data_IF_042341740407
#
_entry.id   IF_042341740407
#
_cell.length_a   1.000
_cell.length_b   1.000
_cell.length_c   1.000
_cell.angle_alpha   90.00
_cell.angle_beta   90.00
_cell.angle_gamma   90.00
#
_symmetry.space_group_name_H-M   'P 1'
#
loop_
_entity.id
_entity.type
_entity.pdbx_description
1 polymer ?
#
# COMPACT_ATOMS: atom_id res chain seq x y z
N UNK A 1 -33.14 2.66 13.11
CA UNK A 1 -31.78 2.33 11.61
C UNK A 1 -30.65 1.93 12.28
N UNK A 2 -30.39 0.73 11.49
CA UNK A 2 -28.95 0.45 12.41
C UNK A 2 -27.81 0.61 10.67
N UNK A 3 -26.54 0.88 11.18
CA UNK A 3 -26.14 1.46 9.88
C UNK A 3 -25.35 -0.11 9.49
N UNK A 4 -25.70 -0.20 8.09
CA UNK A 4 -25.34 -1.66 7.82
C UNK A 4 -23.55 -1.09 7.39
N UNK A 5 -22.94 -1.77 8.39
CA UNK A 5 -21.09 -1.60 8.41
C UNK A 5 -20.50 -2.95 7.32
N UNK A 6 -22.10 -3.26 6.74
CA UNK A 6 -20.84 -4.12 5.99
C UNK A 6 -20.74 -4.42 4.41
N UNK A 7 -20.98 -2.63 4.17
CA UNK A 7 -20.60 -1.50 2.92
C UNK A 7 -19.32 -1.20 3.40
N UNK A 8 -18.53 -1.83 4.24
CA UNK A 8 -16.70 -1.43 4.21
C UNK A 8 -16.31 -1.98 2.43
N UNK A 9 -16.33 -0.74 1.86
CA UNK A 9 -15.41 -1.14 0.59
C UNK A 9 -14.58 -1.40 -0.04
N UNK A 10 -14.24 -2.90 0.16
CA UNK A 10 -13.51 -3.34 0.08
C UNK A 10 -12.31 -2.77 -1.34
N UNK A 11 -12.88 -2.19 -1.61
CA UNK A 11 -11.55 -1.86 -3.05
C UNK A 11 -11.15 -0.68 -2.32
N UNK A 12 -10.69 -0.17 -1.46
CA UNK A 12 -10.01 0.85 -1.39
C UNK A 12 -8.88 0.07 -0.15
N UNK A 13 -9.12 -1.21 0.27
CA UNK A 13 -8.10 -2.00 0.87
C UNK A 13 -7.16 -2.84 0.16
N UNK A 14 -7.07 -2.36 -1.09
CA UNK A 14 -6.38 -3.14 -2.15
C UNK A 14 -5.56 -1.95 -2.84
N UNK A 15 -5.79 -0.55 -2.26
CA UNK A 15 -4.51 0.48 -2.58
C UNK A 15 -3.48 1.10 -1.42
N UNK A 16 -2.75 1.71 -2.02
CA UNK A 16 -1.96 2.12 -0.86
C UNK A 16 -1.67 3.87 -1.67
N UNK A 17 -2.25 4.83 -0.85
CA UNK A 17 -2.48 6.26 -1.38
C UNK A 17 -0.90 6.73 -0.66
N UNK A 18 0.24 7.13 -2.03
CA UNK A 18 0.94 7.90 -2.14
C UNK A 18 0.57 9.36 -1.13
N UNK A 19 -0.47 9.66 -0.96
CA UNK A 19 -0.63 11.47 -0.18
C UNK A 19 -0.96 10.72 0.73
N UNK A 20 -1.23 9.56 1.61
CA UNK A 20 -1.69 9.84 2.96
C UNK A 20 0.08 9.21 3.38
N UNK A 21 0.63 9.81 4.35
CA UNK A 21 2.18 9.82 4.77
C UNK A 21 1.92 8.03 5.82
N UNK A 22 0.67 8.36 6.48
CA UNK A 22 0.38 6.46 7.30
C UNK A 22 0.50 5.59 6.31
N UNK A 23 -0.08 5.89 5.43
CA UNK A 23 -0.41 4.54 5.00
C UNK A 23 0.99 4.27 3.64
N UNK A 24 1.53 5.45 3.31
CA UNK A 24 3.04 5.01 3.38
C UNK A 24 3.89 4.58 4.26
N UNK A 25 3.67 4.97 5.32
CA UNK A 25 4.61 4.59 6.56
C UNK A 25 4.18 2.89 6.83
N UNK A 26 3.23 2.80 6.82
CA UNK A 26 2.63 1.41 7.65
C UNK A 26 3.26 0.74 6.20
N UNK A 27 3.04 0.64 5.11
CA UNK A 27 3.31 -0.20 4.15
C UNK A 27 4.76 -0.32 4.24
N UNK A 28 5.48 0.37 4.01
CA UNK A 28 7.09 0.66 4.10
C UNK A 28 7.44 -0.21 5.61
N UNK A 29 7.20 0.06 6.68
CA UNK A 29 6.93 -0.94 8.00
C UNK A 29 6.74 -2.22 7.51
N UNK A 30 5.38 -2.58 6.57
CA UNK A 30 5.04 -4.27 6.61
C UNK A 30 6.17 -4.36 5.57
N UNK A 31 6.85 -4.23 4.52
CA UNK A 31 7.39 -4.27 3.47
C UNK A 31 8.89 -4.39 3.65
N UNK A 32 9.60 -3.64 4.64
CA UNK A 32 10.76 -3.59 5.49
C UNK A 32 11.72 -2.43 3.82
N UNK A 33 10.65 -1.99 3.76
CA UNK A 33 11.19 -0.45 2.67
C UNK A 33 10.64 0.75 3.35
N UNK A 34 11.91 1.65 3.09
CA UNK A 34 11.78 3.03 3.39
C UNK A 34 10.52 4.05 2.77
N UNK A 35 9.81 4.44 3.54
CA UNK A 35 8.65 5.60 2.91
C UNK A 35 9.01 5.93 1.69
N UNK A 36 10.43 6.52 1.40
CA UNK A 36 10.38 6.95 0.26
C UNK A 36 10.79 6.02 -1.00
N UNK A 37 10.98 4.73 -0.75
CA UNK A 37 11.31 3.68 -1.54
C UNK A 37 9.54 3.39 -2.04
N UNK A 38 8.83 3.51 -1.08
CA UNK A 38 7.33 2.96 -1.45
C UNK A 38 6.68 3.91 -2.09
N UNK A 39 6.87 5.49 -1.97
CA UNK A 39 6.28 6.16 -2.85
C UNK A 39 7.08 6.50 -4.42
N UNK A 40 8.44 5.94 -4.41
CA UNK A 40 8.45 5.62 -5.59
C UNK A 40 8.30 4.55 -6.48
N UNK A 41 7.79 3.56 -5.91
CA UNK A 41 7.40 2.20 -6.12
C UNK A 41 6.21 2.56 -6.20
N UNK A 42 5.16 3.15 -6.28
CA UNK A 42 3.92 3.62 -6.23
C UNK A 42 3.91 3.99 -7.41
N UNK A 43 4.83 5.31 -7.87
CA UNK A 43 4.92 6.26 -9.17
C UNK A 43 5.59 5.22 -10.13
N UNK A 44 6.17 4.29 -10.14
CA UNK A 44 6.18 3.58 -10.74
C UNK A 44 5.58 2.60 -11.01
N UNK A 45 5.01 1.65 -10.43
CA UNK A 45 3.88 0.04 -10.49
C UNK A 45 2.55 0.65 -10.12
N UNK A 46 2.29 2.07 -9.85
CA UNK A 46 0.73 2.29 -9.61
C UNK A 46 0.30 2.33 -8.39
N UNK A 47 -0.93 2.23 -7.17
CA UNK A 47 -1.10 2.22 -5.78
C UNK A 47 -1.18 1.06 -5.93
N UNK A 48 -1.36 -0.10 -6.43
CA UNK A 48 -2.05 -1.56 -6.36
C UNK A 48 -1.34 -2.15 -5.09
N UNK A 49 -1.66 -2.46 -3.97
CA UNK A 49 -1.35 -3.07 -2.87
C UNK A 49 -0.38 -4.40 -3.37
N UNK A 50 -1.13 -5.53 -3.94
CA UNK A 50 -0.58 -6.48 -4.26
C UNK A 50 0.61 -6.38 -5.28
N UNK A 51 0.48 -5.45 -5.91
CA UNK A 51 1.64 -5.22 -6.74
C UNK A 51 2.85 -4.69 -6.29
N UNK A 52 2.80 -3.58 -5.53
CA UNK A 52 3.54 -2.83 -4.66
C UNK A 52 4.49 -3.94 -3.60
N UNK A 53 3.06 -4.85 -3.20
CA UNK A 53 3.85 -6.21 -2.27
C UNK A 53 4.56 -7.04 -2.62
N UNK A 54 4.26 -7.56 -4.59
CA UNK A 54 5.39 -8.27 -5.06
C UNK A 54 6.53 -7.65 -5.56
N UNK A 55 6.53 -6.35 -5.80
CA UNK A 55 7.41 -5.39 -6.37
C UNK A 55 8.85 -5.30 -4.97
N UNK A 56 8.51 -5.09 -3.71
CA UNK A 56 8.66 -5.00 -2.72
C UNK A 56 9.75 -6.15 -2.11
N UNK A 57 8.79 -7.23 -2.40
CA UNK A 57 9.67 -8.35 -2.12
C UNK A 57 10.74 -9.05 -3.07
N UNK A 58 10.61 -8.29 -4.28
CA UNK A 58 12.00 -8.74 -5.31
C UNK A 58 13.19 -7.81 -4.78
N UNK A 59 12.78 -6.70 -4.27
CA UNK A 59 13.74 -5.53 -3.95
C UNK A 59 14.52 -6.16 -2.61
N UNK A 60 13.79 -6.42 -1.67
CA UNK A 60 14.37 -6.92 -0.33
C UNK A 60 14.90 -8.54 -0.37
N UNK A 61 15.15 -9.48 -1.47
CA UNK A 61 15.81 -10.28 -1.52
C UNK A 61 16.96 -10.36 -2.75
N UNK A 62 17.37 -9.10 -2.92
CA UNK A 62 19.04 -8.89 -2.82
C UNK A 62 19.90 -8.66 -1.85
#
# INVERSE_FOLDING_TARGET
MADDKSKRDFRDRDRVSADEEYEVEYFAQKVGLTPQQVRELIKKHGNDRTTLEREAKAMGRR
#
